data_IF_808293484809
#
_entry.id   IF_808293484809
#
_cell.length_a   1.000
_cell.length_b   1.000
_cell.length_c   1.000
_cell.angle_alpha   90.00
_cell.angle_beta   90.00
_cell.angle_gamma   90.00
#
_symmetry.space_group_name_H-M   'P 1'
#
loop_
_entity.id
_entity.type
_entity.pdbx_description
1 polymer ?
#
# COMPACT_ATOMS: atom_id res chain seq x y z
N UNK A 1 -8.28 -3.58 12.32
CA UNK A 1 -6.68 -4.21 12.11
C UNK A 1 -6.15 -3.37 10.61
N UNK A 2 -5.51 -2.43 10.76
CA UNK A 2 -5.35 -1.78 9.26
C UNK A 2 -4.82 -2.65 8.11
N UNK A 3 -5.48 -2.97 6.67
CA UNK A 3 -4.97 -3.58 6.29
C UNK A 3 -4.87 -3.01 4.52
N UNK A 4 -3.94 -4.00 3.70
CA UNK A 4 -4.52 -3.72 2.03
C UNK A 4 -5.02 -4.47 1.60
N UNK A 5 -5.92 -3.98 0.78
CA UNK A 5 -6.72 -4.98 -0.18
C UNK A 5 -6.66 -4.97 -1.47
N UNK A 6 -6.36 -6.25 -1.97
CA UNK A 6 -5.90 -6.14 -3.60
C UNK A 6 -6.91 -5.86 -4.49
N UNK A 7 -7.46 -4.98 -5.26
CA UNK A 7 -8.59 -4.81 -5.74
C UNK A 7 -8.61 -5.46 -7.20
N UNK A 8 -7.60 -4.91 -8.01
CA UNK A 8 -6.96 -5.26 -9.47
C UNK A 8 -5.86 -5.62 -9.21
N UNK A 9 -5.14 -6.72 -10.25
CA UNK A 9 -4.03 -6.84 -10.63
C UNK A 9 -3.83 -8.33 -10.77
N UNK A 10 -2.65 -8.55 -10.94
CA UNK A 10 -2.07 -9.88 -10.60
C UNK A 10 -2.12 -10.72 -9.67
N UNK A 11 -2.30 -9.63 -8.39
CA UNK A 11 -2.35 -10.10 -6.57
C UNK A 11 -3.94 -9.83 -6.61
N UNK A 12 -4.65 -10.05 -7.38
CA UNK A 12 -6.27 -9.33 -7.15
C UNK A 12 -6.89 -10.71 -5.80
N UNK A 13 -7.83 -10.02 -4.83
CA UNK A 13 -8.09 -10.91 -4.02
C UNK A 13 -7.15 -10.88 -2.49
N UNK A 14 -6.05 -11.11 -3.07
CA UNK A 14 -5.29 -11.01 -1.64
C UNK A 14 -5.47 -10.03 -0.77
N UNK A 15 -5.21 -10.41 0.72
CA UNK A 15 -5.22 -9.08 1.99
C UNK A 15 -3.85 -8.97 2.62
N UNK A 16 -3.31 -8.14 2.62
CA UNK A 16 -2.17 -7.88 3.81
C UNK A 16 -2.97 -7.02 4.94
N UNK A 17 -2.13 -7.70 5.85
CA UNK A 17 -2.42 -7.13 7.26
C UNK A 17 -1.10 -6.27 7.94
N UNK A 18 -1.32 -5.12 7.80
CA UNK A 18 -0.57 -4.11 8.67
C UNK A 18 0.04 -4.07 9.93
N UNK A 19 1.03 -4.84 10.66
CA UNK A 19 1.55 -4.87 12.11
C UNK A 19 2.33 -4.51 12.28
N UNK A 20 3.39 -3.83 11.94
CA UNK A 20 4.89 -3.76 11.55
C UNK A 20 5.27 -1.97 11.82
N UNK A 21 6.17 -1.79 12.37
CA UNK A 21 6.33 -0.41 12.34
C UNK A 21 6.58 0.40 10.59
N UNK A 22 7.46 -0.86 10.48
CA UNK A 22 7.80 -0.30 8.60
C UNK A 22 7.38 -1.64 7.90
N UNK A 23 6.93 -1.22 7.01
CA UNK A 23 6.60 -2.53 5.97
C UNK A 23 6.78 -2.15 4.34
N UNK A 24 7.80 -3.09 3.67
CA UNK A 24 8.22 -2.82 2.44
C UNK A 24 7.44 -3.46 1.86
N UNK A 25 7.03 -2.91 0.74
CA UNK A 25 5.78 -3.06 -0.78
C UNK A 25 7.14 -3.38 -1.85
N UNK A 26 7.03 -4.07 -2.57
CA UNK A 26 7.62 -4.64 -4.07
C UNK A 26 7.33 -5.88 -4.42
N UNK A 27 8.09 -6.21 -5.49
CA UNK A 27 7.80 -7.32 -6.12
C UNK A 27 9.16 -8.79 -5.73
N UNK A 28 10.22 -7.72 -5.34
CA UNK A 28 11.16 -8.74 -4.46
C UNK A 28 10.66 -9.53 -3.71
N UNK A 29 11.12 -10.59 -3.11
CA UNK A 29 10.59 -11.71 -1.92
C UNK A 29 10.91 -11.05 -0.58
N UNK A 30 12.03 -10.46 -0.86
CA UNK A 30 12.60 -9.43 0.67
C UNK A 30 11.05 -8.95 1.32
N UNK A 31 10.92 -8.11 0.52
CA UNK A 31 9.50 -7.17 1.24
C UNK A 31 8.19 -8.09 2.12
N UNK A 32 7.89 -7.38 2.69
CA UNK A 32 6.85 -8.24 3.45
C UNK A 32 5.69 -8.31 2.61
N UNK A 33 4.95 -6.85 1.96
CA UNK A 33 3.98 -6.74 1.25
C UNK A 33 4.86 -7.42 -0.40
N UNK A 34 4.69 -8.84 -0.95
CA UNK A 34 5.12 -9.07 -2.01
C UNK A 34 4.09 -9.30 -2.97
N UNK A 35 4.40 -8.15 -4.16
CA UNK A 35 3.44 -8.61 -5.04
C UNK A 35 3.96 -8.90 -6.58
N UNK A 36 3.25 -9.73 -7.14
CA UNK A 36 3.29 -10.37 -8.69
C UNK A 36 3.53 -9.64 -9.57
N UNK A 37 3.36 -8.38 -9.53
CA UNK A 37 3.34 -7.27 -11.03
C UNK A 37 4.80 -7.20 -11.29
N UNK A 38 5.07 -7.11 -12.51
CA UNK A 38 6.73 -6.98 -13.09
C UNK A 38 7.02 -5.53 -13.54
N UNK A 39 5.51 -4.48 -13.24
CA UNK A 39 5.30 -3.17 -13.06
C UNK A 39 5.90 -2.32 -11.93
N UNK A 40 5.40 -3.33 -11.23
CA UNK A 40 6.17 -2.89 -9.76
C UNK A 40 7.93 -3.27 -9.79
N UNK A 41 7.99 -2.13 -8.99
CA UNK A 41 9.41 -2.12 -8.45
C UNK A 41 10.03 -3.31 -7.78
N UNK A 42 11.39 -3.87 -7.54
CA UNK A 42 11.84 -4.70 -6.60
C UNK A 42 11.84 -4.01 -4.86
N UNK A 43 11.72 -3.24 -4.80
CA UNK A 43 11.28 -2.07 -3.79
C UNK A 43 11.11 -0.72 -4.05
N UNK A 44 9.40 -0.65 -4.55
CA UNK A 44 8.53 -0.25 -4.58
C UNK A 44 8.32 1.66 -3.94
N UNK A 45 7.90 0.87 -2.80
CA UNK A 45 7.37 1.80 -1.76
C UNK A 45 7.51 0.86 0.08
N UNK A 46 7.23 1.94 1.16
CA UNK A 46 7.08 1.43 2.60
C UNK A 46 6.08 2.12 2.69
N UNK A 47 5.58 1.44 3.76
CA UNK A 47 4.34 1.82 5.02
C UNK A 47 4.96 2.27 5.90
N UNK A 48 5.19 3.19 6.59
CA UNK A 48 5.67 4.22 8.01
C UNK A 48 3.97 3.88 8.84
N UNK A 49 4.58 3.34 10.00
CA UNK A 49 3.84 3.61 10.82
C UNK A 49 3.79 4.85 12.14
N UNK A 50 2.88 5.84 11.97
CA UNK A 50 3.51 7.63 12.69
C UNK A 50 1.90 7.32 13.45
N UNK A 51 2.00 8.05 14.31
CA UNK A 51 0.94 8.19 15.40
C UNK A 51 -0.34 8.26 15.01
N UNK A 52 -0.41 8.85 13.79
CA UNK A 52 -1.92 9.18 12.98
C UNK A 52 -2.18 8.25 12.04
N UNK A 53 -1.63 7.19 12.21
CA UNK A 53 -1.67 5.92 11.13
C UNK A 53 -0.65 5.88 9.98
N UNK A 54 -1.25 5.01 9.00
CA UNK A 54 -0.07 4.73 8.01
C UNK A 54 0.09 5.67 6.92
N UNK A 55 1.65 5.94 6.74
CA UNK A 55 2.00 6.64 5.70
C UNK A 55 2.82 6.12 4.81
N UNK A 56 2.54 6.28 3.52
CA UNK A 56 3.09 5.97 2.69
C UNK A 56 4.14 6.35 1.85
N UNK A 57 5.01 6.15 1.67
CA UNK A 57 6.80 6.27 1.25
C UNK A 57 6.86 5.35 -0.34
N UNK A 58 7.03 6.38 -1.69
CA UNK A 58 7.62 5.78 -2.80
C UNK A 58 9.42 5.85 -2.44
N UNK A 59 9.61 4.44 -2.97
CA UNK A 59 11.38 4.64 -2.56
C UNK A 59 11.79 4.63 -4.25
N UNK A 60 11.66 5.75 -5.04
CA UNK A 60 11.86 6.26 -6.18
C UNK A 60 11.83 5.25 -7.04
N UNK A 61 10.24 4.25 -7.49
CA UNK A 61 9.66 3.92 -7.86
C UNK A 61 9.68 3.72 -9.63
N UNK A 62 10.20 3.04 -10.81
CA UNK A 62 10.20 3.35 -11.78
C UNK A 62 8.98 3.87 -12.40
N UNK A 63 7.72 3.55 -12.18
CA UNK A 63 5.95 3.90 -12.68
C UNK A 63 5.55 4.98 -11.63
N UNK A 64 6.03 5.19 -9.92
CA UNK A 64 5.48 5.95 -9.46
C UNK A 64 4.44 5.18 -8.79
N UNK A 65 4.21 5.42 -7.55
CA UNK A 65 3.14 5.48 -6.53
C UNK A 65 1.82 6.38 -6.73
N UNK A 66 0.86 5.62 -7.16
CA UNK A 66 -0.42 6.96 -6.98
C UNK A 66 -1.41 6.60 -5.61
N UNK A 67 -2.29 7.45 -4.94
CA UNK A 67 -3.07 7.53 -4.30
C UNK A 67 -4.56 8.29 -4.78
N UNK A 68 -5.66 7.61 -5.03
CA UNK A 68 -6.74 8.39 -5.41
C UNK A 68 -6.34 8.78 -6.79
N UNK A 69 -5.71 8.20 -7.46
CA UNK A 69 -5.72 8.38 -8.68
C UNK A 69 -4.45 9.88 -8.91
N UNK A 70 -3.73 10.06 -7.76
CA UNK A 70 -2.51 11.43 -7.91
C UNK A 70 -1.32 10.50 -7.75
N UNK A 71 -0.37 10.88 -8.26
CA UNK A 71 1.08 10.18 -8.37
C UNK A 71 1.64 11.38 -6.98
N UNK A 72 2.31 10.17 -5.73
CA UNK A 72 2.50 11.06 -4.73
C UNK A 72 3.70 10.13 -4.30
N UNK A 73 4.83 11.22 -3.69
CA UNK A 73 5.73 10.12 -3.24
C UNK A 73 6.17 10.35 -1.53
N UNK A 74 5.75 10.33 -0.72
CA UNK A 74 4.81 10.59 0.31
C UNK A 74 3.39 10.85 0.98
N UNK A 75 2.14 10.24 1.26
CA UNK A 75 1.30 10.53 1.99
C UNK A 75 0.79 9.85 2.76
N UNK A 76 0.10 10.52 3.99
CA UNK A 76 -0.86 9.72 5.24
C UNK A 76 -1.68 9.25 4.46
N UNK A 77 -2.08 8.01 4.80
CA UNK A 77 -2.93 7.28 3.98
C UNK A 77 -4.46 7.26 5.41
N UNK A 78 -5.92 7.32 4.50
CA UNK A 78 -6.89 6.75 5.09
C UNK A 78 -7.25 5.78 4.85
N UNK A 79 -8.44 5.26 6.04
CA UNK A 79 -9.42 4.37 5.44
C UNK A 79 -10.15 5.00 4.42
N UNK A 80 -10.10 3.71 2.89
CA UNK A 80 -10.54 4.02 1.55
C UNK A 80 -10.10 4.47 0.87
N UNK A 81 -8.27 4.80 1.34
CA UNK A 81 -7.75 5.31 -0.11
C UNK A 81 -7.58 4.30 -0.97
N UNK A 82 -7.93 4.15 -2.46
CA UNK A 82 -7.08 3.76 -3.63
C UNK A 82 -5.76 3.59 -3.72
N UNK A 83 -4.79 2.82 -3.30
CA UNK A 83 -3.22 2.60 -3.27
C UNK A 83 -2.79 2.33 -5.61
N UNK A 84 -2.55 2.96 -6.25
CA UNK A 84 -2.47 2.20 -7.64
C UNK A 84 -0.56 2.14 -7.50
N UNK A 85 -0.11 0.97 -7.55
CA UNK A 85 1.40 0.57 -8.15
C UNK A 85 1.27 -0.25 -9.05
N UNK A 86 2.17 0.32 -10.08
CA UNK A 86 1.97 -0.58 -11.81
C UNK A 86 0.52 -0.61 -12.20
N UNK A 87 -0.05 -1.85 -11.91
CA UNK A 87 -1.11 -2.46 -12.57
C UNK A 87 -1.67 -2.97 -11.62
N UNK A 88 -1.30 -2.88 -10.25
CA UNK A 88 -1.66 -3.41 -8.98
C UNK A 88 -2.72 -2.26 -8.51
N UNK A 89 -3.83 -2.54 -8.33
CA UNK A 89 -4.79 -1.21 -7.18
C UNK A 89 -5.46 -1.82 -5.79
N UNK A 90 -4.54 -1.45 -4.65
CA UNK A 90 -4.86 -1.62 -3.42
C UNK A 90 -6.34 -0.88 -2.31
N UNK A 91 -6.80 -1.08 -1.70
CA UNK A 91 -7.22 -0.30 -0.54
C UNK A 91 -7.06 -0.26 0.29
N UNK A 92 -6.45 0.76 1.10
CA UNK A 92 -6.35 0.57 2.62
C UNK A 92 -7.32 0.88 3.34
N UNK A 93 -7.56 0.11 4.06
CA UNK A 93 -8.76 0.15 4.93
C UNK A 93 -7.73 -0.11 6.47
N UNK A 94 -8.62 1.38 7.13
CA UNK A 94 -7.81 1.57 8.84
C UNK A 94 -9.35 1.18 9.84
N UNK A 95 -9.69 -0.18 10.54
CA UNK A 95 -10.97 -0.51 10.84
C UNK A 95 -10.54 0.70 12.58
N UNK A 96 -9.33 1.51 12.86
CA UNK A 96 -9.60 2.81 13.70
C UNK A 96 -10.34 3.65 13.80
N UNK A 97 -11.57 3.89 12.91
CA UNK A 97 -12.11 4.47 12.25
C UNK A 97 -13.64 3.76 11.63
N UNK A 98 -14.29 2.84 12.29
CA UNK A 98 -15.69 2.40 12.59
C UNK A 98 -16.36 1.68 13.47
N UNK A 99 -16.44 2.64 14.21
CA UNK A 99 -17.86 2.27 15.00
C UNK A 99 -18.45 4.03 15.14
N UNK A 100 -19.31 4.47 14.66
CA UNK A 100 -20.90 5.58 15.23
C UNK A 100 -21.56 4.71 14.60
N UNK A 101 -22.39 3.45 15.34
CA UNK A 101 -23.65 3.47 15.59
C UNK A 101 -24.14 2.89 17.04
#
# INVERSE_FOLDING_TARGET
>A
MPSLFVIQGRDQGRRFELRERVLGIGRDPSNRIRLGDTEVSRRHAELHRCEDGYHWHDLGSSNGSFVNTVRVEQQPLRSGDRIQVGSTLMIYTDSLAAAPV
#
